data_IF_527846409339
#
_entry.id   IF_527846409339
#
_cell.length_a   1.000
_cell.length_b   1.000
_cell.length_c   1.000
_cell.angle_alpha   90.00
_cell.angle_beta   90.00
_cell.angle_gamma   90.00
#
_symmetry.space_group_name_H-M   'P 1'
#
loop_
_entity.id
_entity.type
_entity.pdbx_description
1 polymer ?
#
# COMPACT_ATOMS: atom_id res chain seq x y z
N UNK A 1 21.38 31.67 -47.81
CA UNK A 1 20.83 31.04 -47.41
C UNK A 1 20.67 30.41 -46.24
N UNK A 2 20.89 30.42 -45.75
CA UNK A 2 20.66 30.49 -45.53
C UNK A 2 19.99 29.56 -44.85
N UNK A 3 20.22 29.02 -45.36
CA UNK A 3 19.13 27.87 -44.42
C UNK A 3 19.30 27.37 -43.57
N UNK A 4 19.87 28.13 -43.27
CA UNK A 4 19.88 27.53 -42.51
C UNK A 4 19.22 27.48 -42.08
N UNK A 5 18.59 27.28 -41.86
CA UNK A 5 17.96 26.19 -41.39
C UNK A 5 17.60 25.54 -41.31
N UNK A 6 17.84 25.36 -41.45
CA UNK A 6 17.21 24.74 -41.28
C UNK A 6 17.55 24.35 -40.64
N UNK A 7 17.74 24.00 -40.77
CA UNK A 7 18.17 22.83 -40.44
C UNK A 7 18.07 22.63 -39.09
N UNK A 8 18.71 23.28 -38.86
CA UNK A 8 18.52 23.14 -37.64
C UNK A 8 17.10 22.70 -36.71
N UNK A 9 16.67 22.53 -37.56
CA UNK A 9 15.24 22.51 -37.02
C UNK A 9 15.24 21.15 -36.63
N UNK A 10 15.03 20.61 -37.60
CA UNK A 10 14.93 19.04 -37.44
C UNK A 10 15.68 18.46 -36.02
N UNK A 11 16.69 18.71 -35.83
CA UNK A 11 17.33 18.49 -34.77
C UNK A 11 16.87 18.39 -33.44
N UNK A 12 16.35 19.21 -33.02
CA UNK A 12 15.43 19.25 -31.82
C UNK A 12 14.35 18.28 -31.60
N UNK A 13 13.49 18.00 -32.71
CA UNK A 13 12.92 16.93 -32.46
C UNK A 13 12.33 15.50 -32.29
N UNK A 14 13.58 15.18 -32.53
CA UNK A 14 14.29 13.80 -32.02
C UNK A 14 14.86 13.52 -30.78
N UNK A 15 15.23 14.58 -30.02
CA UNK A 15 15.63 14.46 -28.77
C UNK A 15 14.19 14.39 -27.70
N UNK A 16 12.88 15.66 -28.44
CA UNK A 16 11.90 15.26 -27.38
C UNK A 16 10.93 14.00 -27.56
N UNK A 17 11.13 13.34 -28.74
CA UNK A 17 10.50 12.61 -28.80
C UNK A 17 10.99 11.35 -27.87
N UNK A 18 12.64 11.21 -27.68
CA UNK A 18 12.89 10.32 -27.18
C UNK A 18 12.38 10.19 -25.28
N UNK A 19 12.69 11.51 -24.98
CA UNK A 19 12.33 11.89 -23.52
C UNK A 19 10.79 11.34 -23.34
N UNK A 20 9.82 11.72 -24.33
CA UNK A 20 8.10 10.60 -24.06
C UNK A 20 8.37 9.92 -24.02
N UNK A 21 8.88 9.30 -24.65
CA UNK A 21 9.65 7.22 -24.69
C UNK A 21 10.03 6.99 -23.00
N UNK A 22 10.93 7.80 -22.36
CA UNK A 22 11.35 7.16 -21.79
C UNK A 22 10.25 7.33 -19.97
N UNK A 23 9.69 8.36 -20.59
CA UNK A 23 8.32 8.63 -19.37
C UNK A 23 7.62 7.97 -19.30
N UNK A 24 6.80 7.41 -20.60
CA UNK A 24 6.04 6.29 -20.40
C UNK A 24 6.57 5.20 -19.98
N UNK A 25 8.50 4.57 -20.50
CA UNK A 25 8.54 3.39 -19.56
C UNK A 25 8.09 3.44 -17.93
N UNK A 26 8.61 4.42 -17.39
CA UNK A 26 8.78 4.92 -15.83
C UNK A 26 7.61 4.84 -15.67
N UNK A 27 6.66 4.82 -16.43
CA UNK A 27 4.99 4.70 -15.72
C UNK A 27 4.62 3.46 -15.84
N UNK A 28 5.12 2.69 -16.67
CA UNK A 28 4.98 1.22 -16.67
C UNK A 28 5.65 0.52 -15.60
N UNK A 29 6.94 0.81 -15.42
CA UNK A 29 7.92 0.05 -14.67
C UNK A 29 7.25 0.96 -13.15
N UNK A 30 6.50 1.37 -13.07
CA UNK A 30 6.07 2.62 -11.91
C UNK A 30 4.82 1.20 -11.13
N UNK A 31 4.31 0.68 -11.72
CA UNK A 31 3.63 0.01 -10.93
C UNK A 31 3.72 -0.82 -10.15
N UNK A 32 3.23 -0.51 -8.99
CA UNK A 32 3.98 -1.02 -7.72
C UNK A 32 2.86 -1.52 -6.48
N UNK A 33 3.56 -1.74 -5.57
CA UNK A 33 2.35 -2.25 -4.43
C UNK A 33 1.54 -0.86 -3.75
N UNK A 34 0.30 -1.33 -3.57
CA UNK A 34 -0.37 -0.14 -2.94
C UNK A 34 -0.11 -0.53 -1.28
N UNK A 35 -0.43 0.67 -0.57
CA UNK A 35 -0.27 1.01 0.56
C UNK A 35 -1.66 1.14 1.63
N UNK A 36 -2.20 0.44 2.51
CA UNK A 36 -3.72 1.21 3.21
C UNK A 36 -2.84 0.82 4.72
N UNK A 37 -3.79 1.60 5.28
CA UNK A 37 -4.27 2.04 6.85
C UNK A 37 -4.98 1.48 7.47
N UNK A 38 -5.09 0.88 8.31
CA UNK A 38 -6.22 0.36 9.36
C UNK A 38 -5.90 1.09 10.83
N UNK A 39 -6.58 2.22 11.51
CA UNK A 39 -6.46 2.51 12.68
C UNK A 39 -7.22 1.68 13.69
N UNK A 40 -6.31 1.25 14.91
CA UNK A 40 -7.08 1.03 15.43
C UNK A 40 -7.10 2.11 16.79
N UNK A 41 -8.65 2.13 17.18
CA UNK A 41 -9.26 3.70 18.16
C UNK A 41 -10.32 2.86 18.73
N UNK A 42 -10.45 3.14 19.77
CA UNK A 42 -11.77 3.31 20.95
C UNK A 42 -12.28 0.90 20.75
N UNK A 43 -11.35 0.34 20.90
CA UNK A 43 -11.64 -0.74 20.70
C UNK A 43 -11.85 -1.15 19.72
N UNK A 44 -11.63 -0.21 18.50
CA UNK A 44 -11.74 -1.12 17.13
C UNK A 44 -10.86 -0.79 16.28
N UNK A 45 -11.07 -1.62 15.43
CA UNK A 45 -10.38 -1.73 13.75
C UNK A 45 -11.14 -0.76 12.91
N UNK A 46 -10.50 0.11 12.21
CA UNK A 46 -11.30 1.40 11.49
C UNK A 46 -10.28 1.68 10.06
N UNK A 47 -10.93 1.05 8.99
CA UNK A 47 -12.24 0.28 8.70
C UNK A 47 -11.67 -0.86 9.37
N UNK A 48 -13.18 -1.22 9.42
CA UNK A 48 -13.19 -3.09 10.14
C UNK A 48 -12.89 -4.36 8.51
N UNK A 49 -13.76 -3.58 7.87
CA UNK A 49 -13.57 -4.48 6.49
C UNK A 49 -12.86 -3.70 5.77
N UNK A 50 -11.87 -4.19 4.66
CA UNK A 50 -11.19 -3.56 3.90
C UNK A 50 -10.99 -4.48 2.66
N UNK A 51 -11.27 -4.27 1.60
CA UNK A 51 -11.14 -5.10 0.09
C UNK A 51 -9.67 -4.60 -0.31
N UNK A 52 -8.32 -5.27 -0.34
CA UNK A 52 -7.94 -4.90 -1.13
C UNK A 52 -6.71 -5.90 -2.25
N UNK A 53 -5.93 -5.49 -2.84
CA UNK A 53 -5.57 -5.88 -4.56
C UNK A 53 -4.03 -7.15 -4.01
N UNK A 54 -4.14 -8.00 -4.46
CA UNK A 54 -2.89 -8.74 -4.18
C UNK A 54 -1.63 -7.67 -4.33
N UNK A 55 -0.71 -8.03 -3.18
CA UNK A 55 1.02 -7.29 -3.58
C UNK A 55 0.58 -5.70 -2.40
N UNK A 56 -0.78 -5.26 -2.22
CA UNK A 56 -0.83 -3.87 -1.05
C UNK A 56 -0.17 -4.86 0.58
N UNK A 57 0.33 -3.85 1.06
CA UNK A 57 0.59 -3.49 2.13
C UNK A 57 -0.55 -2.97 3.03
N UNK A 58 -1.04 -3.38 4.37
CA UNK A 58 -1.42 -2.84 5.29
C UNK A 58 -0.84 -2.81 6.41
N UNK A 59 -0.88 -1.65 6.84
CA UNK A 59 -0.30 -1.26 7.88
C UNK A 59 -1.56 -0.49 9.13
N UNK A 60 -1.18 -1.33 10.37
CA UNK A 60 -2.34 -1.12 11.59
C UNK A 60 -1.32 -0.51 12.36
N UNK A 61 -2.47 0.74 13.07
CA UNK A 61 -1.57 1.55 14.24
C UNK A 61 -2.51 1.70 14.92
N UNK A 62 -2.18 1.84 16.21
CA UNK A 62 -2.57 1.75 17.11
C UNK A 62 -2.61 3.09 17.82
N UNK A 63 -3.95 3.87 17.86
CA UNK A 63 -4.85 5.00 18.32
C UNK A 63 -4.68 5.11 19.75
N UNK A 64 -4.88 3.78 20.58
CA UNK A 64 -5.87 4.03 21.80
C UNK A 64 -4.65 4.02 22.80
N UNK A 65 -5.12 4.11 24.09
CA UNK A 65 -4.03 4.91 25.08
C UNK A 65 -3.75 3.32 25.85
N UNK A 66 -4.16 1.81 24.93
CA UNK A 66 -4.19 0.83 25.85
C UNK A 66 -3.74 -0.11 24.88
N UNK A 67 -2.80 -0.87 25.18
CA UNK A 67 -1.98 -2.39 24.17
C UNK A 67 -3.12 -2.82 23.49
N UNK A 68 -2.50 -3.11 22.21
CA UNK A 68 -3.58 -4.15 21.35
C UNK A 68 -2.91 -5.00 20.68
N UNK A 69 -3.01 -5.94 20.11
CA UNK A 69 -2.97 -7.21 18.91
C UNK A 69 -3.43 -7.39 17.97
N UNK A 70 -2.67 -8.15 17.10
CA UNK A 70 -3.37 -8.81 15.88
C UNK A 70 -3.00 -9.78 15.69
N UNK A 71 -3.98 -10.70 15.38
CA UNK A 71 -4.06 -12.19 15.22
C UNK A 71 -5.04 -12.77 14.21
N UNK A 72 -4.53 -13.38 12.98
CA UNK A 72 -5.17 -13.87 12.21
C UNK A 72 -4.74 -15.28 12.09
N UNK A 73 -5.02 -16.17 12.57
CA UNK A 73 -4.61 -17.64 12.52
C UNK A 73 -4.03 -18.22 11.52
N UNK A 74 -3.25 -19.09 11.45
CA UNK A 74 -2.08 -19.72 10.53
C UNK A 74 -1.61 -18.22 9.31
N UNK A 75 -2.01 -17.36 9.51
CA UNK A 75 -1.34 -16.21 8.86
C UNK A 75 -0.74 -14.93 9.34
N UNK A 76 -1.08 -14.40 10.06
CA UNK A 76 0.15 -13.62 10.73
C UNK A 76 -0.33 -13.18 12.25
N UNK A 77 0.90 -13.10 12.91
CA UNK A 77 0.41 -12.56 14.24
C UNK A 77 1.52 -10.92 14.24
N UNK A 78 0.57 -10.13 15.37
CA UNK A 78 1.92 -8.89 15.56
C UNK A 78 2.21 -9.13 16.83
N UNK A 79 3.13 -8.33 17.50
CA UNK A 79 3.61 -8.41 18.77
C UNK A 79 2.34 -7.42 19.17
N UNK A 80 2.64 -7.10 20.73
CA UNK A 80 2.41 -6.18 21.77
C UNK A 80 2.02 -4.50 20.72
N UNK A 81 1.20 -4.11 20.42
CA UNK A 81 0.91 -3.18 20.09
C UNK A 81 0.85 -1.99 21.17
N UNK A 82 1.78 -1.30 21.70
CA UNK A 82 1.41 0.24 22.03
C UNK A 82 0.88 1.27 21.96
N UNK A 83 0.68 2.19 21.79
CA UNK A 83 0.24 3.33 21.51
C UNK A 83 1.40 3.73 20.84
N UNK A 84 0.90 4.18 19.36
CA UNK A 84 1.38 4.67 18.35
C UNK A 84 2.24 3.66 17.80
N UNK A 85 2.27 2.19 18.19
CA UNK A 85 3.12 1.16 17.35
C UNK A 85 2.19 0.61 16.24
N UNK A 86 2.92 0.29 15.21
CA UNK A 86 2.28 -0.31 14.50
C UNK A 86 3.21 -1.40 14.07
N UNK A 87 1.86 -2.49 13.25
CA UNK A 87 2.52 -3.34 12.24
C UNK A 87 1.73 -3.67 11.10
N UNK A 88 2.76 -4.05 10.47
CA UNK A 88 2.59 -4.33 8.74
C UNK A 88 2.67 -5.60 7.73
N UNK A 89 1.84 -5.85 6.95
CA UNK A 89 1.67 -6.75 6.43
C UNK A 89 1.43 -7.37 5.15
N UNK A 90 2.08 -7.68 4.17
CA UNK A 90 2.03 -7.68 3.17
C UNK A 90 0.89 -8.67 2.14
N UNK A 91 -0.10 -8.72 1.74
CA UNK A 91 -1.07 -9.82 1.22
C UNK A 91 -0.40 -10.38 -0.32
N UNK A 92 0.55 -11.63 -0.34
CA UNK A 92 0.38 -11.95 -1.34
C UNK A 92 -0.70 -12.93 -2.12
N UNK A 93 -1.47 -13.31 -1.53
CA UNK A 93 -1.82 -14.53 -2.22
C UNK A 93 -3.90 -13.71 -1.60
N UNK A 94 -4.91 -14.49 -2.56
CA UNK A 94 -6.11 -13.68 -2.44
C UNK A 94 -6.71 -14.73 -1.28
N UNK A 95 -7.42 -14.13 -0.63
CA UNK A 95 -9.16 -14.79 0.47
C UNK A 95 -8.83 -13.45 1.59
N UNK A 96 -9.73 -14.13 2.29
CA UNK A 96 -10.34 -13.63 3.46
C UNK A 96 -9.77 -13.70 4.57
N UNK A 97 -8.83 -12.67 4.92
CA UNK A 97 -8.32 -12.74 6.14
C UNK A 97 -8.84 -12.28 7.08
N UNK A 98 -9.78 -12.93 8.64
CA UNK A 98 -10.81 -12.65 9.76
C UNK A 98 -9.25 -12.41 10.75
N UNK A 99 -9.32 -11.43 11.49
CA UNK A 99 -7.91 -11.37 12.63
C UNK A 99 -8.84 -10.56 13.54
N UNK A 100 -8.05 -10.92 14.80
CA UNK A 100 -8.89 -10.46 16.02
C UNK A 100 -7.41 -9.82 17.15
N UNK A 101 -8.40 -9.11 18.11
CA UNK A 101 -7.23 -8.42 19.32
C UNK A 101 -6.99 -9.50 20.35
N UNK A 102 -5.93 -10.03 20.59
CA UNK A 102 -6.04 -11.45 21.54
C UNK A 102 -6.22 -10.89 22.57
N UNK A 103 -6.06 -9.89 22.75
CA UNK A 103 -5.90 -9.10 24.40
C UNK A 103 -7.76 -8.90 24.28
N UNK A 104 -8.50 -8.55 23.54
CA UNK A 104 -9.64 -8.00 23.61
C UNK A 104 -10.56 -8.59 22.23
N UNK A 105 -11.00 -9.84 22.35
CA UNK A 105 -10.89 -10.75 21.85
C UNK A 105 -12.49 -10.41 20.64
N UNK A 106 -13.31 -9.49 21.42
CA UNK A 106 -14.45 -8.77 20.51
C UNK A 106 -13.88 -7.93 19.72
N UNK A 107 -12.71 -7.84 19.72
CA UNK A 107 -12.36 -6.84 18.59
C UNK A 107 -11.75 -7.58 17.36
N UNK A 108 -12.70 -6.75 16.04
CA UNK A 108 -12.42 -7.95 15.21
C UNK A 108 -12.18 -7.34 14.03
N UNK A 109 -11.57 -7.66 12.70
CA UNK A 109 -11.40 -7.01 11.43
C UNK A 109 -11.25 -8.10 10.50
N UNK A 110 -11.65 -7.68 9.24
CA UNK A 110 -11.47 -8.08 7.95
C UNK A 110 -10.39 -7.65 6.71
N UNK A 111 -9.20 -8.86 5.95
CA UNK A 111 -8.91 -7.94 5.12
C UNK A 111 -9.31 -9.24 4.23
N UNK A 112 -10.13 -8.71 3.02
CA UNK A 112 -10.26 -9.18 1.89
C UNK A 112 -9.61 -8.98 0.67
N UNK A 113 -8.54 -9.80 0.33
CA UNK A 113 -8.03 -9.80 -0.80
C UNK A 113 -8.47 -10.09 -2.28
N UNK A 114 -8.11 -9.52 -3.44
CA UNK A 114 -8.57 -9.98 -4.36
C UNK A 114 -7.63 -9.26 -6.01
#
# INVERSE_FOLDING_TARGET
MAFVNLRSLGIREPGIKFLIAAAILLQLGGAHAEEMMVMIDNFTFEPKALTVKIGTTVTWRNRDDIPHTLVSAGKFRSKTLDTDDSFSFTFTSPGDYSYFCSLHPHMTGMIKVE
#
